data_IF_063332989311
#
_entry.id   IF_063332989311
#
_cell.length_a   1.000
_cell.length_b   1.000
_cell.length_c   1.000
_cell.angle_alpha   90.00
_cell.angle_beta   90.00
_cell.angle_gamma   90.00
#
_symmetry.space_group_name_H-M   'P 1'
#
loop_
_entity.id
_entity.type
_entity.pdbx_description
1 polymer ?
#
# COMPACT_ATOMS: atom_id res chain seq x y z
N UNK A 1 -7.86 0.11 13.82
CA UNK A 1 -8.73 1.44 13.63
C UNK A 1 -9.18 1.88 12.15
N UNK A 2 -10.37 2.31 12.08
CA UNK A 2 -11.54 2.01 11.20
C UNK A 2 -10.97 3.24 9.82
N UNK A 3 -9.87 3.27 9.33
CA UNK A 3 -9.17 4.00 8.47
C UNK A 3 -9.07 3.40 6.95
N UNK A 4 -9.06 1.66 7.00
CA UNK A 4 -8.87 0.74 5.90
C UNK A 4 -10.47 0.40 5.33
N UNK A 5 -10.51 0.49 4.12
CA UNK A 5 -11.69 0.23 3.22
C UNK A 5 -11.53 -0.33 2.32
N UNK A 6 -12.30 -1.73 2.31
CA UNK A 6 -12.29 -2.10 0.58
C UNK A 6 -13.11 -1.29 -0.71
N UNK A 7 -11.96 -1.19 -1.84
CA UNK A 7 -12.84 0.01 -2.27
C UNK A 7 -13.70 -0.89 -3.32
N UNK A 8 -13.56 -1.60 -3.70
CA UNK A 8 -14.48 -2.67 -4.47
C UNK A 8 -15.87 -3.08 -3.63
N UNK A 9 -15.86 -3.61 -2.42
CA UNK A 9 -16.99 -3.69 -1.50
C UNK A 9 -17.25 -3.02 -0.74
N UNK A 10 -17.80 -2.73 0.09
CA UNK A 10 -17.72 -1.79 1.38
C UNK A 10 -17.90 -3.03 2.65
N UNK A 11 -18.88 -4.13 1.95
CA UNK A 11 -18.39 -5.08 2.96
C UNK A 11 -17.46 -6.21 3.09
N UNK A 12 -16.45 -5.83 2.25
CA UNK A 12 -15.19 -6.89 1.56
C UNK A 12 -14.42 -6.81 2.86
N UNK A 13 -13.72 -7.88 2.70
CA UNK A 13 -12.86 -8.22 3.99
C UNK A 13 -11.54 -6.94 3.87
N UNK A 14 -11.42 -6.88 5.27
CA UNK A 14 -9.98 -5.79 5.12
C UNK A 14 -9.12 -6.20 7.13
N UNK A 15 -8.12 -6.27 6.31
CA UNK A 15 -7.01 -6.56 8.10
C UNK A 15 -7.02 -5.24 8.43
N UNK A 16 -7.65 -5.14 9.92
CA UNK A 16 -7.30 -4.10 10.58
C UNK A 16 -6.41 -3.84 11.31
N UNK A 17 -5.26 -5.11 11.23
CA UNK A 17 -4.26 -5.35 12.07
C UNK A 17 -3.23 -4.01 11.96
N UNK A 18 -2.37 -3.55 13.09
CA UNK A 18 -1.39 -3.18 13.20
C UNK A 18 -0.32 -3.78 13.88
N UNK A 19 0.39 -4.69 13.09
CA UNK A 19 1.96 -5.13 13.53
C UNK A 19 2.97 -4.05 13.83
N UNK A 20 2.90 -4.30 14.88
CA UNK A 20 4.46 -3.68 15.43
C UNK A 20 5.37 -4.89 16.29
N UNK A 21 6.72 -4.25 15.35
CA UNK A 21 7.83 -4.65 15.55
C UNK A 21 9.27 -3.58 16.35
N UNK A 22 8.92 -3.53 17.61
CA UNK A 22 9.86 -2.59 18.48
C UNK A 22 11.30 -3.28 18.80
N UNK A 23 12.63 -2.49 18.35
CA UNK A 23 13.85 -3.16 19.03
C UNK A 23 14.43 -2.05 20.00
N UNK A 24 15.08 -2.62 20.86
CA UNK A 24 15.50 -2.06 21.94
C UNK A 24 16.95 -2.52 22.72
N UNK A 25 17.34 -1.28 23.18
CA UNK A 25 19.12 -1.61 23.49
C UNK A 25 18.82 -2.04 24.83
N UNK A 26 20.00 -2.90 25.07
CA UNK A 26 20.36 -3.51 25.88
C UNK A 26 19.87 -2.99 27.77
N UNK A 27 20.22 -1.26 27.40
CA UNK A 27 19.79 -0.59 28.17
C UNK A 27 18.22 0.09 27.94
N UNK A 28 17.49 -0.85 27.68
CA UNK A 28 16.21 -0.79 27.58
C UNK A 28 15.45 0.44 26.66
N UNK A 29 16.15 1.40 26.12
CA UNK A 29 16.01 2.50 24.90
C UNK A 29 15.49 2.16 23.89
N UNK A 30 14.51 2.71 23.12
CA UNK A 30 13.95 1.83 21.78
C UNK A 30 14.91 2.92 20.92
N UNK A 31 15.50 1.72 20.03
CA UNK A 31 15.98 2.02 18.74
C UNK A 31 15.66 2.55 17.36
N UNK A 32 14.53 1.45 17.09
CA UNK A 32 13.58 1.63 16.09
C UNK A 32 11.86 0.79 16.48
N UNK A 33 11.55 1.48 15.52
CA UNK A 33 10.20 0.67 15.38
C UNK A 33 9.51 0.66 14.13
N UNK A 34 9.27 -0.58 14.09
CA UNK A 34 8.59 -1.39 12.63
C UNK A 34 7.34 -1.70 13.17
N UNK A 35 5.98 -0.44 11.93
CA UNK A 35 4.91 -0.67 12.21
C UNK A 35 4.63 -1.19 10.30
N UNK A 36 3.87 -2.18 10.55
CA UNK A 36 2.76 -2.42 9.27
C UNK A 36 1.20 -2.02 8.99
N UNK A 37 0.94 -1.93 7.89
CA UNK A 37 -0.50 -1.44 8.00
C UNK A 37 -1.02 -2.05 6.48
N UNK A 38 -2.52 -3.09 6.19
CA UNK A 38 -2.52 -3.48 5.14
C UNK A 38 -3.66 -2.57 4.49
N UNK A 39 -2.79 -0.92 4.06
CA UNK A 39 -3.80 -0.05 3.30
C UNK A 39 -2.96 1.11 2.56
N UNK A 40 -3.65 1.07 1.30
CA UNK A 40 -2.39 1.83 0.53
C UNK A 40 -2.39 3.33 0.84
N UNK A 41 -1.13 3.71 1.03
CA UNK A 41 -1.51 5.08 0.98
C UNK A 41 -1.09 5.78 -0.06
N UNK A 42 -2.58 6.09 -0.32
CA UNK A 42 -3.26 6.69 -1.58
C UNK A 42 -4.50 8.06 -1.13
N UNK A 43 -4.27 8.74 -0.03
CA UNK A 43 -4.91 9.04 0.46
C UNK A 43 -5.01 10.89 -0.51
N UNK A 44 -3.96 10.98 -0.74
CA UNK A 44 -3.38 12.24 -1.84
C UNK A 44 -4.00 11.45 -3.21
N UNK A 45 -4.99 12.57 -3.64
CA UNK A 45 -5.11 12.21 -5.49
C UNK A 45 -3.94 13.14 -5.78
N UNK A 46 -4.37 12.47 -7.64
CA UNK A 46 -3.88 12.86 -8.55
C UNK A 46 -3.58 14.39 -9.03
N UNK A 47 -4.29 15.17 -8.52
CA UNK A 47 -4.14 17.05 -7.90
C UNK A 47 -2.98 17.32 -7.03
N UNK A 48 -2.85 16.31 -5.95
CA UNK A 48 -0.90 16.86 -5.54
C UNK A 48 0.18 16.47 -6.63
N UNK A 49 0.80 17.07 -6.93
CA UNK A 49 1.95 17.71 -7.15
C UNK A 49 3.22 17.68 -6.72
N UNK A 50 3.16 17.06 -5.12
CA UNK A 50 4.25 17.03 -4.52
C UNK A 50 5.06 16.47 -4.19
N UNK A 51 5.72 15.87 -3.63
CA UNK A 51 6.24 14.68 -3.38
C UNK A 51 6.12 14.24 -1.80
N UNK A 52 5.35 12.50 -1.69
CA UNK A 52 5.01 12.59 -0.50
C UNK A 52 4.97 11.12 -0.21
N UNK A 53 5.18 10.72 1.04
CA UNK A 53 4.96 9.23 1.32
C UNK A 53 3.52 8.90 1.45
N UNK A 54 2.13 10.08 1.55
CA UNK A 54 1.17 9.79 1.84
C UNK A 54 1.35 9.85 3.71
N UNK A 55 0.08 9.07 4.27
CA UNK A 55 -0.33 8.89 5.88
C UNK A 55 0.93 8.23 6.41
N UNK A 56 1.99 6.89 5.59
CA UNK A 56 3.27 6.72 6.49
C UNK A 56 4.21 7.78 6.82
N UNK A 57 4.36 9.42 6.15
CA UNK A 57 4.69 10.40 6.30
C UNK A 57 4.55 10.48 8.52
N UNK A 58 3.50 10.88 8.28
CA UNK A 58 2.81 11.30 9.45
C UNK A 58 2.68 10.10 11.01
N UNK A 59 2.93 8.58 10.04
CA UNK A 59 2.84 7.32 10.94
C UNK A 59 4.66 7.56 11.42
N UNK A 60 5.64 7.81 10.95
CA UNK A 60 6.77 8.08 11.16
C UNK A 60 7.05 9.50 12.30
N UNK A 61 6.79 10.20 11.66
CA UNK A 61 6.72 11.47 12.61
C UNK A 61 6.40 11.41 13.70
N UNK A 62 4.65 10.86 13.83
CA UNK A 62 4.51 10.84 15.37
C UNK A 62 5.05 9.83 15.86
N UNK A 63 5.72 8.88 15.71
CA UNK A 63 6.05 7.85 16.50
C UNK A 63 7.35 8.03 16.97
N UNK A 64 8.53 8.86 16.19
CA UNK A 64 9.45 9.50 16.34
C UNK A 64 9.93 10.53 17.13
N UNK A 65 8.04 11.07 17.35
CA UNK A 65 8.29 12.02 18.65
C UNK A 65 7.39 11.70 19.72
N UNK A 66 7.14 10.49 19.28
CA UNK A 66 6.75 9.98 20.97
C UNK A 66 7.81 8.65 21.37
N UNK A 67 8.75 8.50 20.80
CA UNK A 67 10.38 7.84 20.81
C UNK A 67 11.07 8.22 20.36
N UNK A 68 11.64 9.47 21.49
CA UNK A 68 12.67 10.38 21.27
C UNK A 68 14.23 9.24 20.77
N UNK A 69 15.13 9.65 19.45
CA UNK A 69 15.53 8.99 19.20
C UNK A 69 15.61 7.30 18.86
N UNK A 70 14.37 6.78 18.34
CA UNK A 70 14.28 6.15 17.66
C UNK A 70 14.12 6.28 15.92
N UNK A 71 14.05 5.53 15.00
CA UNK A 71 14.15 5.32 14.05
C UNK A 71 12.48 4.74 13.80
N UNK A 72 11.63 5.33 13.27
CA UNK A 72 10.22 4.66 12.88
C UNK A 72 10.21 4.22 11.27
N UNK A 73 9.83 2.83 11.01
CA UNK A 73 9.79 2.13 9.57
C UNK A 73 8.37 2.01 9.12
N UNK A 74 8.06 2.15 8.28
CA UNK A 74 6.74 1.72 7.86
C UNK A 74 6.60 0.65 6.91
N UNK A 75 6.07 -0.55 6.75
CA UNK A 75 5.43 -1.01 5.96
C UNK A 75 4.31 -1.12 5.50
N UNK A 76 3.83 -0.85 3.82
CA UNK A 76 2.92 -1.55 3.41
C UNK A 76 2.48 -3.38 3.82
N UNK A 77 1.23 -3.49 4.19
CA UNK A 77 0.98 -4.78 4.44
C UNK A 77 0.40 -4.85 3.46
N UNK A 78 -0.05 -6.47 3.30
CA UNK A 78 -1.08 -6.97 2.17
C UNK A 78 -2.43 -6.21 1.81
N UNK A 79 -2.15 -4.98 0.79
CA UNK A 79 -3.19 -4.04 0.90
C UNK A 79 -4.27 -4.73 -0.04
N UNK A 80 -3.84 -5.17 -1.21
CA UNK A 80 -5.12 -5.91 -2.24
C UNK A 80 -6.31 -4.63 -2.51
N UNK A 81 -7.18 -5.27 -2.25
CA UNK A 81 -8.59 -3.77 -3.03
C UNK A 81 -8.54 -3.05 -1.55
N UNK A 82 -7.76 -2.73 -0.79
CA UNK A 82 -7.72 -1.59 0.74
C UNK A 82 -7.33 -0.86 0.62
N UNK A 83 -7.44 0.74 0.90
CA UNK A 83 -7.10 1.74 0.57
C UNK A 83 -8.37 3.00 1.64
N UNK A 84 -7.87 3.92 1.59
CA UNK A 84 -8.34 4.95 2.80
C UNK A 84 -9.79 5.34 2.47
N UNK A 85 -10.81 4.75 1.78
CA UNK A 85 -12.22 5.43 1.74
C UNK A 85 -12.64 5.70 0.29
N UNK A 86 -11.79 6.23 -0.37
CA UNK A 86 -12.01 5.92 -1.72
C UNK A 86 -12.73 5.07 -2.87
N UNK A 87 -13.47 5.15 -3.71
CA UNK A 87 -13.63 4.39 -4.63
C UNK A 87 -12.34 4.19 -6.05
N UNK A 88 -12.55 3.05 -6.15
CA UNK A 88 -11.47 2.96 -7.45
C UNK A 88 -11.45 4.12 -8.80
N UNK A 89 -12.47 4.56 -9.07
CA UNK A 89 -12.58 5.23 -9.78
C UNK A 89 -12.46 6.88 -9.22
N UNK A 90 -12.94 7.13 -7.88
CA UNK A 90 -12.21 8.07 -7.27
C UNK A 90 -10.64 7.87 -6.98
N UNK A 91 -9.93 7.19 -7.46
CA UNK A 91 -8.07 7.40 -7.28
C UNK A 91 -8.03 7.50 -8.68
N UNK A 92 -8.50 7.77 -9.90
CA UNK A 92 -8.55 8.07 -11.26
C UNK A 92 -8.47 9.18 -11.66
N UNK A 93 -9.39 10.12 -10.51
CA UNK A 93 -9.89 11.43 -11.04
C UNK A 93 -8.82 12.59 -11.13
N UNK A 94 -8.54 13.46 -11.73
CA UNK A 94 -7.59 14.61 -11.79
C UNK A 94 -8.21 15.58 -10.46
N UNK A 95 -9.53 15.38 -10.41
CA UNK A 95 -10.35 16.26 -9.47
C UNK A 95 -9.73 16.18 -8.41
N UNK A 96 -9.65 17.69 -7.15
CA UNK A 96 -9.48 17.51 -6.16
C UNK A 96 -10.61 17.34 -5.26
N UNK A 97 -10.54 16.39 -4.40
CA UNK A 97 -11.79 16.23 -3.58
C UNK A 97 -11.09 16.43 -2.00
N UNK A 98 -11.83 17.22 -1.29
CA UNK A 98 -11.62 18.05 0.25
C UNK A 98 -11.25 16.63 1.06
N UNK A 99 -11.68 15.66 1.31
CA UNK A 99 -11.45 14.31 1.15
C UNK A 99 -10.24 13.66 1.58
N UNK A 100 -9.04 14.10 0.14
CA UNK A 100 -7.78 13.65 -0.48
C UNK A 100 -7.06 14.88 -0.21
N UNK A 101 -6.61 15.31 0.96
CA UNK A 101 -5.94 16.03 1.99
C UNK A 101 -4.79 15.66 2.76
N UNK A 102 -3.81 16.37 2.45
CA UNK A 102 -2.65 16.64 4.01
C UNK A 102 -3.42 16.17 5.01
N UNK A 103 -4.11 17.38 5.53
CA UNK A 103 -4.90 16.88 6.96
C UNK A 103 -5.41 15.95 7.09
N UNK A 104 -6.07 15.25 5.92
CA UNK A 104 -6.83 13.79 6.23
C UNK A 104 -5.57 12.32 6.40
N UNK A 105 -4.24 12.63 5.69
CA UNK A 105 -2.91 12.25 5.95
C UNK A 105 -2.49 12.02 6.69
N UNK A 106 -2.52 13.22 7.39
CA UNK A 106 -2.00 13.33 8.69
C UNK A 106 -2.75 12.85 9.65
N UNK A 107 -4.30 13.15 9.93
CA UNK A 107 -5.31 12.33 10.38
C UNK A 107 -5.05 10.70 10.62
N UNK A 108 -5.51 9.87 9.65
CA UNK A 108 -5.06 8.61 9.37
C UNK A 108 -3.78 8.20 10.18
N UNK A 109 -2.61 9.11 9.90
CA UNK A 109 -1.51 8.07 9.76
C UNK A 109 -0.80 8.58 11.78
N UNK A 110 -1.53 9.67 11.91
CA UNK A 110 -1.82 10.09 13.62
C UNK A 110 -2.26 8.77 14.80
N UNK A 111 -3.62 8.13 14.10
CA UNK A 111 -4.51 7.66 14.59
C UNK A 111 -3.73 6.24 14.50
N UNK A 112 -3.04 5.54 13.12
CA UNK A 112 -2.23 4.64 13.31
C UNK A 112 -1.65 4.60 14.04
N UNK A 113 -0.16 5.58 14.37
CA UNK A 113 0.82 5.79 15.35
C UNK A 113 0.56 5.59 15.95
N UNK A 114 -0.74 6.43 17.18
CA UNK A 114 -1.60 6.17 18.58
C UNK A 114 -1.78 4.82 18.99
N UNK A 115 -2.53 3.69 17.54
CA UNK A 115 -2.87 2.58 17.90
C UNK A 115 -1.33 1.71 18.06
N UNK A 116 -0.40 1.78 17.36
CA UNK A 116 0.86 1.56 17.55
C UNK A 116 1.66 1.99 18.78
N UNK A 117 1.70 2.56 19.25
CA UNK A 117 2.44 3.14 20.76
C UNK A 117 1.11 2.01 21.94
N UNK A 118 0.12 2.07 21.74
CA UNK A 118 -0.64 1.57 22.86
C UNK A 118 -1.07 -0.13 22.49
N UNK A 119 -0.10 -0.45 21.27
CA UNK A 119 -0.07 -1.62 21.19
C UNK A 119 0.56 -2.49 22.36
N UNK A 120 -0.06 -3.91 22.86
CA UNK A 120 0.37 -4.71 24.16
C UNK A 120 1.68 -5.31 23.15
N UNK A 121 2.66 -5.45 23.22
CA UNK A 121 4.13 -5.92 22.97
C UNK A 121 4.15 -6.88 24.07
N UNK A 122 5.15 -8.24 23.25
CA UNK A 122 5.43 -9.32 24.35
C UNK A 122 7.04 -9.38 23.68
N UNK A 123 7.84 -9.38 25.05
CA UNK A 123 9.55 -9.66 24.44
C UNK A 123 9.67 -10.69 24.01
N UNK A 124 10.20 -10.32 23.01
CA UNK A 124 10.65 -11.76 22.15
C UNK A 124 12.60 -11.53 22.41
N UNK A 125 13.24 -12.74 22.82
CA UNK A 125 14.77 -12.73 23.14
C UNK A 125 14.93 -13.87 21.99
N UNK A 126 16.29 -14.06 21.84
CA UNK A 126 17.05 -15.07 21.04
C UNK A 126 17.30 -14.62 19.45
N UNK A 127 18.17 -14.95 18.77
CA UNK A 127 18.92 -14.43 17.61
C UNK A 127 17.96 -14.41 16.65
N UNK A 128 18.50 -12.96 16.33
CA UNK A 128 17.29 -12.49 14.77
C UNK A 128 17.83 -13.83 13.84
N UNK A 129 17.26 -14.08 12.91
CA UNK A 129 17.40 -15.22 11.66
C UNK A 129 17.23 -14.41 10.59
N UNK A 130 17.80 -14.23 9.31
CA UNK A 130 17.56 -13.59 8.08
C UNK A 130 17.65 -14.86 7.39
N UNK A 131 16.12 -14.87 6.74
CA UNK A 131 16.49 -16.28 5.58
C UNK A 131 15.92 -15.32 4.16
N UNK A 132 16.46 -15.76 3.02
CA UNK A 132 16.10 -15.04 1.70
C UNK A 132 16.14 -16.22 0.69
N UNK A 133 15.32 -16.03 -0.15
CA UNK A 133 14.81 -17.19 -0.89
C UNK A 133 14.25 -16.28 -2.52
N UNK A 134 14.01 -17.47 -3.60
CA UNK A 134 13.90 -16.72 -4.72
C UNK A 134 12.89 -17.67 -4.54
N UNK A 135 11.30 -17.69 -5.22
CA UNK A 135 10.45 -18.36 -5.57
C UNK A 135 9.69 -17.61 -6.76
N UNK A 136 10.06 -18.59 -7.92
CA UNK A 136 8.96 -18.59 -9.20
C UNK A 136 7.54 -18.37 -8.89
N UNK A 137 7.22 -17.37 -9.35
CA UNK A 137 5.27 -16.86 -8.61
C UNK A 137 4.62 -17.01 -10.44
N UNK A 138 3.82 -17.89 -10.03
CA UNK A 138 2.88 -18.27 -11.35
C UNK A 138 1.76 -17.52 -11.30
N UNK A 139 1.11 -16.31 -12.11
CA UNK A 139 0.51 -15.62 -12.18
C UNK A 139 -0.76 -16.54 -13.14
N UNK A 140 -1.96 -16.97 -12.23
CA UNK A 140 -2.97 -17.14 -13.55
C UNK A 140 -3.71 -16.19 -14.04
N UNK A 141 -3.42 -16.06 -15.46
CA UNK A 141 -4.32 -15.52 -16.45
C UNK A 141 -5.40 -15.68 -16.14
N UNK A 142 -6.58 -14.37 -15.34
CA UNK A 142 -8.00 -14.32 -15.60
C UNK A 142 -8.10 -14.28 -17.02
N UNK A 143 -9.38 -15.06 -17.45
CA UNK A 143 -9.93 -14.89 -18.75
C UNK A 143 -10.46 -13.45 -18.60
N UNK A 144 -9.86 -12.94 -19.33
CA UNK A 144 -10.08 -11.33 -19.77
C UNK A 144 -10.00 -11.18 -20.84
N UNK A 145 -10.12 -12.03 -22.00
CA UNK A 145 -9.85 -11.41 -23.41
C UNK A 145 -8.33 -12.02 -23.97
N UNK A 146 -8.07 -11.64 -25.02
CA UNK A 146 -7.08 -11.92 -25.72
C UNK A 146 -6.31 -10.57 -25.62
N UNK A 147 -5.33 -9.93 -25.67
CA UNK A 147 -4.80 -8.17 -25.68
C UNK A 147 -5.10 -7.78 -26.86
N UNK A 148 -5.32 -8.19 -27.78
CA UNK A 148 -5.61 -7.92 -29.16
C UNK A 148 -7.38 -7.32 -29.09
N UNK A 149 -7.89 -8.18 -28.46
CA UNK A 149 -9.22 -8.01 -28.21
C UNK A 149 -10.03 -7.19 -27.72
N UNK A 150 -9.04 -6.99 -26.00
CA UNK A 150 -8.96 -5.76 -25.22
C UNK A 150 -8.79 -4.29 -25.65
N UNK A 151 -7.93 -4.31 -26.57
CA UNK A 151 -6.81 -3.28 -27.07
C UNK A 151 -8.02 -2.49 -28.06
N UNK A 152 -8.87 -3.66 -29.36
CA UNK A 152 -9.64 -2.85 -29.86
C UNK A 152 -10.75 -2.52 -29.42
N UNK A 153 -11.13 -3.01 -28.19
CA UNK A 153 -12.68 -2.30 -27.32
C UNK A 153 -12.18 -1.37 -26.27
N UNK A 154 -11.17 -1.18 -26.03
CA UNK A 154 -10.65 0.33 -25.15
C UNK A 154 -10.68 1.12 -26.22
N UNK A 155 -9.40 0.75 -27.02
CA UNK A 155 -9.55 2.03 -28.35
C UNK A 155 -10.68 2.45 -28.90
N UNK A 156 -11.87 1.52 -29.22
CA UNK A 156 -13.23 2.25 -29.84
C UNK A 156 -13.76 2.63 -28.61
N UNK A 157 -13.66 2.66 -27.29
CA UNK A 157 -14.14 3.38 -26.27
C UNK A 157 -13.42 4.70 -25.96
N UNK A 158 -12.43 4.81 -26.27
CA UNK A 158 -11.36 6.11 -26.24
C UNK A 158 -11.98 7.10 -26.43
N UNK A 159 -12.95 8.14 -25.76
CA UNK A 159 -12.90 9.31 -26.36
C UNK A 159 -12.22 10.50 -26.40
N UNK A 160 -11.02 10.26 -25.64
CA UNK A 160 -9.83 11.55 -26.16
C UNK A 160 -8.54 10.75 -25.91
N UNK A 161 -7.74 11.14 -26.00
CA UNK A 161 -6.26 10.18 -26.12
C UNK A 161 -5.92 9.79 -24.43
N UNK A 162 -6.01 10.97 -23.60
CA UNK A 162 -6.20 10.73 -22.22
C UNK A 162 -7.18 10.29 -21.33
N UNK A 163 -8.07 9.33 -22.20
CA UNK A 163 -9.12 8.76 -21.50
C UNK A 163 -8.63 7.82 -20.66
N UNK A 164 -9.30 7.06 -19.83
CA UNK A 164 -8.42 5.87 -18.85
C UNK A 164 -8.60 4.64 -20.02
N UNK A 165 -9.83 4.30 -20.94
CA UNK A 165 -9.84 3.16 -22.03
C UNK A 165 -8.51 3.42 -22.92
N UNK A 166 -8.12 5.00 -23.52
CA UNK A 166 -6.97 4.94 -24.58
C UNK A 166 -5.52 4.39 -23.62
N UNK A 167 -5.57 4.55 -22.19
CA UNK A 167 -4.56 4.20 -21.42
C UNK A 167 -4.67 2.87 -21.03
N UNK A 168 -5.92 1.88 -21.03
CA UNK A 168 -5.56 0.61 -21.04
C UNK A 168 -5.50 -0.13 -22.49
N UNK A 169 -6.14 0.39 -23.70
CA UNK A 169 -5.62 0.09 -24.93
C UNK A 169 -4.07 0.02 -24.80
N UNK A 170 -3.60 0.99 -24.97
CA UNK A 170 -2.08 1.38 -24.89
C UNK A 170 -1.63 -0.15 -24.24
N UNK A 171 -2.10 -0.11 -22.85
CA UNK A 171 -1.21 -1.28 -21.71
C UNK A 171 -1.71 -2.82 -22.35
N UNK A 172 -2.31 -3.01 -23.64
CA UNK A 172 -2.58 -4.26 -23.77
C UNK A 172 -2.40 -4.53 -25.13
N UNK A 173 -2.14 -3.10 -26.03
CA UNK A 173 -1.09 -3.48 -27.09
C UNK A 173 0.49 -3.57 -26.93
N UNK A 174 0.69 -3.20 -25.43
CA UNK A 174 2.46 -3.34 -24.92
C UNK A 174 2.23 -5.02 -24.50
N UNK A 175 1.33 -5.84 -24.45
CA UNK A 175 1.16 -7.24 -23.88
C UNK A 175 1.01 -7.99 -24.72
N UNK A 176 0.38 -7.70 -26.33
CA UNK A 176 0.30 -8.64 -27.62
C UNK A 176 1.66 -9.12 -27.71
N UNK A 177 1.89 -10.45 -27.74
CA UNK A 177 2.86 -11.45 -28.54
C UNK A 177 3.84 -11.82 -27.07
N UNK A 178 3.65 -10.98 -25.93
CA UNK A 178 4.13 -11.10 -25.22
C UNK A 178 4.32 -12.73 -23.76
N UNK A 179 5.09 -13.45 -23.90
CA UNK A 179 5.01 -14.77 -22.85
C UNK A 179 5.18 -13.90 -21.78
N UNK A 180 3.47 -14.23 -20.70
CA UNK A 180 3.81 -13.67 -19.52
C UNK A 180 3.97 -15.43 -18.44
N UNK A 181 5.21 -15.38 -18.89
CA UNK A 181 5.85 -16.74 -18.39
C UNK A 181 5.91 -16.31 -16.04
N UNK A 182 6.17 -17.73 -15.49
CA UNK A 182 6.64 -17.17 -14.40
C UNK A 182 7.34 -15.63 -13.72
N UNK A 183 7.15 -15.28 -12.58
CA UNK A 183 8.24 -13.96 -11.98
C UNK A 183 8.63 -14.55 -11.20
N UNK A 184 9.82 -14.46 -11.21
CA UNK A 184 10.97 -14.83 -9.91
C UNK A 184 10.78 -13.31 -8.94
N UNK A 185 9.94 -13.87 -7.83
CA UNK A 185 9.97 -12.73 -6.60
C UNK A 185 11.27 -13.34 -5.64
N UNK A 186 11.22 -12.44 -4.67
CA UNK A 186 12.37 -12.41 -3.69
C UNK A 186 11.09 -12.44 -2.23
N UNK A 187 11.72 -13.62 -1.52
CA UNK A 187 11.43 -13.83 -0.13
C UNK A 187 12.40 -13.75 0.50
N UNK A 188 11.89 -12.75 1.58
CA UNK A 188 12.41 -12.36 2.55
C UNK A 188 12.01 -12.94 4.10
N UNK A 189 12.75 -13.68 5.22
CA UNK A 189 11.83 -13.70 6.10
C UNK A 189 12.85 -13.42 7.36
N UNK A 190 12.48 -12.60 8.63
CA UNK A 190 13.32 -12.57 9.72
C UNK A 190 12.36 -13.53 10.74
N UNK A 191 13.20 -13.99 11.65
CA UNK A 191 12.51 -15.42 12.36
C UNK A 191 13.41 -14.76 14.08
#
# INVERSE_FOLDING_TARGET
PGFAHNRRRSDGPVDAGIPVLRFESAQGSTIAVLVSYACHPVVLGADNLNWTSDYPHFVREELENALPGAIAIFATGCAGDVNTGHSAAASLTPLATPERSFIKAKQIGVGIAKSALEARLTNVSGNIVHGEAFEDICFEQREHGAPEILAKTWRAAAKVPTSIEAIWACWAETRMGRDIGPRRARVTTLK
#
